data_IF_926758649385
#
_entry.id   IF_926758649385
#
_cell.length_a   1.000
_cell.length_b   1.000
_cell.length_c   1.000
_cell.angle_alpha   90.00
_cell.angle_beta   90.00
_cell.angle_gamma   90.00
#
_symmetry.space_group_name_H-M   'P 1'
#
loop_
_entity.id
_entity.type
_entity.pdbx_description
1 polymer ?
#
# COMPACT_ATOMS: atom_id res chain seq x y z
N UNK A 1 12.60 -16.50 -27.03
CA UNK A 1 12.27 -17.51 -25.29
C UNK A 1 13.14 -16.23 -24.53
N UNK A 2 12.06 -15.49 -23.76
CA UNK A 2 12.74 -14.59 -22.55
C UNK A 2 12.58 -15.59 -21.15
N UNK A 3 13.73 -15.72 -20.07
CA UNK A 3 14.32 -16.23 -19.81
C UNK A 3 13.78 -15.31 -18.45
N UNK A 4 12.53 -16.04 -17.66
CA UNK A 4 12.29 -15.35 -16.50
C UNK A 4 13.09 -15.82 -15.49
N UNK A 5 14.29 -14.24 -14.98
CA UNK A 5 15.02 -14.65 -13.96
C UNK A 5 14.56 -14.61 -12.37
N UNK A 6 14.34 -15.73 -11.79
CA UNK A 6 13.73 -15.97 -10.36
C UNK A 6 14.15 -14.97 -9.64
N UNK A 7 13.94 -13.84 -9.00
CA UNK A 7 14.54 -12.63 -8.24
C UNK A 7 13.94 -12.63 -6.78
N UNK A 8 15.01 -13.28 -6.42
CA UNK A 8 15.04 -13.90 -5.32
C UNK A 8 15.02 -12.38 -4.12
N UNK A 9 14.22 -11.73 -3.53
CA UNK A 9 13.44 -10.73 -3.07
C UNK A 9 13.98 -10.66 -1.80
N UNK A 10 15.21 -9.74 -1.63
CA UNK A 10 15.72 -9.66 -0.49
C UNK A 10 14.93 -8.41 0.48
N UNK A 11 14.03 -8.83 1.48
CA UNK A 11 13.41 -8.18 2.71
C UNK A 11 14.73 -7.51 3.33
N UNK A 12 15.40 -6.57 3.86
CA UNK A 12 15.88 -5.81 4.25
C UNK A 12 14.72 -5.40 5.30
N UNK A 13 15.00 -5.86 6.34
CA UNK A 13 13.85 -5.68 7.83
C UNK A 13 14.51 -4.48 8.77
N UNK A 14 13.99 -3.10 8.38
CA UNK A 14 15.13 -2.29 9.14
C UNK A 14 13.82 -1.94 10.11
N UNK A 15 14.37 -2.10 11.20
CA UNK A 15 13.62 -1.55 12.70
C UNK A 15 13.70 -0.19 13.44
N UNK A 16 12.87 0.32 12.59
CA UNK A 16 13.17 1.92 12.47
C UNK A 16 12.00 2.46 13.65
N UNK A 17 12.36 3.55 14.61
CA UNK A 17 11.74 3.52 15.58
C UNK A 17 9.96 4.28 15.53
N UNK A 18 9.48 4.14 16.25
CA UNK A 18 8.18 4.92 16.68
C UNK A 18 8.42 6.58 16.43
N UNK A 19 7.11 6.90 15.58
CA UNK A 19 7.38 8.52 15.52
C UNK A 19 5.37 8.67 15.88
N UNK A 20 5.10 8.97 16.71
CA UNK A 20 3.42 8.97 17.13
C UNK A 20 3.42 10.49 16.19
N UNK A 21 2.50 9.97 14.98
CA UNK A 21 1.54 10.95 14.31
C UNK A 21 0.33 11.26 14.40
N UNK A 22 -0.47 12.47 14.95
CA UNK A 22 -1.85 12.86 15.29
C UNK A 22 -2.66 12.84 13.56
N UNK A 23 -3.79 12.51 13.33
CA UNK A 23 -3.68 12.83 12.11
C UNK A 23 -5.54 12.63 11.89
N UNK A 24 -5.91 13.88 12.06
CA UNK A 24 -7.45 14.10 11.46
C UNK A 24 -8.47 12.69 11.35
N UNK A 25 -9.35 12.28 11.74
CA UNK A 25 -10.16 11.19 11.78
C UNK A 25 -10.88 11.16 10.67
N UNK A 26 -10.83 10.58 9.22
CA UNK A 26 -11.53 9.96 8.71
C UNK A 26 -11.43 8.49 8.04
N UNK A 27 -12.36 7.88 7.67
CA UNK A 27 -12.35 6.55 8.13
C UNK A 27 -12.40 5.76 6.51
N UNK A 28 -11.27 6.30 5.91
CA UNK A 28 -10.58 6.03 4.50
C UNK A 28 -9.30 5.60 5.03
N UNK A 29 -8.87 4.70 4.04
CA UNK A 29 -7.82 3.73 4.35
C UNK A 29 -6.57 4.79 4.12
N UNK A 30 -6.52 5.91 5.45
CA UNK A 30 -5.08 6.52 5.61
C UNK A 30 -4.07 6.06 5.02
N UNK A 31 -3.43 5.53 3.94
CA UNK A 31 -2.55 5.14 3.49
C UNK A 31 -1.35 7.09 3.52
N UNK A 32 -0.87 7.06 4.18
CA UNK A 32 -0.16 8.22 4.40
C UNK A 32 1.71 7.81 3.68
N UNK A 33 1.85 8.49 2.82
CA UNK A 33 3.06 8.16 2.07
C UNK A 33 4.11 8.93 2.74
N UNK A 34 5.31 8.57 3.78
CA UNK A 34 5.87 9.27 4.75
C UNK A 34 7.15 9.85 4.21
N UNK A 35 8.13 8.65 3.37
CA UNK A 35 9.40 9.02 2.44
C UNK A 35 9.26 8.34 1.22
N UNK A 36 9.69 8.91 0.11
CA UNK A 36 10.23 8.34 -0.97
C UNK A 36 11.58 8.65 -1.12
N UNK A 37 12.62 7.80 -1.37
CA UNK A 37 13.50 8.36 -1.23
C UNK A 37 14.15 7.34 -2.13
N UNK A 38 14.68 7.56 -3.54
CA UNK A 38 14.69 6.75 -4.92
C UNK A 38 13.82 5.30 -4.62
N UNK A 39 14.27 4.85 -4.79
CA UNK A 39 13.18 2.95 -5.21
C UNK A 39 12.25 2.63 -3.47
N UNK A 40 12.57 3.55 -2.29
CA UNK A 40 11.90 3.16 -1.48
C UNK A 40 10.57 3.90 -1.15
N UNK A 41 9.69 3.46 -0.66
CA UNK A 41 8.38 3.45 -0.53
C UNK A 41 8.27 3.33 1.15
N UNK A 42 8.44 4.33 1.69
CA UNK A 42 7.18 4.06 3.43
C UNK A 42 5.90 4.38 3.35
N UNK A 43 5.24 3.76 3.78
CA UNK A 43 3.79 4.49 4.11
C UNK A 43 3.21 3.72 5.85
N UNK A 44 2.08 4.33 6.29
CA UNK A 44 1.02 3.88 7.34
C UNK A 44 0.20 3.82 7.24
N UNK A 45 -0.44 3.05 7.54
CA UNK A 45 -2.18 2.31 8.08
C UNK A 45 -2.32 2.79 9.69
N UNK A 46 -3.05 3.81 9.66
CA UNK A 46 -3.75 4.68 10.95
C UNK A 46 -4.80 3.14 11.27
N UNK A 47 -5.22 3.07 12.60
CA UNK A 47 -6.36 2.30 13.27
C UNK A 47 -6.12 0.89 12.49
N UNK A 48 -5.77 0.18 11.51
CA UNK A 48 -5.63 -1.01 11.01
C UNK A 48 -4.66 -1.73 11.51
N UNK A 49 -4.99 -3.13 12.26
CA UNK A 49 -3.88 -3.50 13.18
C UNK A 49 -2.95 -5.01 12.50
N UNK A 50 -4.12 -4.92 11.33
CA UNK A 50 -3.64 -6.37 10.46
C UNK A 50 -4.57 -5.94 8.97
N UNK A 51 -3.52 -6.32 7.90
CA UNK A 51 -4.08 -6.48 6.75
C UNK A 51 -2.58 -7.09 5.96
N UNK A 52 -3.42 -8.09 4.74
CA UNK A 52 -2.84 -8.74 4.12
C UNK A 52 -2.34 -7.01 3.26
N UNK A 53 -1.19 -7.22 2.72
CA UNK A 53 -0.07 -6.40 1.63
C UNK A 53 -0.02 -7.24 0.23
N UNK A 54 -0.02 -6.95 -0.69
CA UNK A 54 0.44 -7.59 -1.97
C UNK A 54 0.82 -6.13 -2.73
N UNK A 55 1.70 -6.83 -3.87
CA UNK A 55 2.09 -5.56 -5.17
C UNK A 55 1.76 -6.90 -6.11
N UNK A 56 1.29 -6.11 -6.92
CA UNK A 56 1.20 -6.13 -8.62
C UNK A 56 1.54 -5.70 -9.51
N UNK A 57 2.16 -6.48 -10.83
CA UNK A 57 2.58 -5.68 -11.75
C UNK A 57 1.28 -4.84 -12.57
N UNK A 58 1.33 -4.58 -13.48
CA UNK A 58 0.89 -4.09 -14.41
C UNK A 58 -0.36 -4.85 -15.08
N UNK A 59 -0.36 -6.28 -15.08
CA UNK A 59 -0.48 -7.26 -15.67
C UNK A 59 -1.41 -8.12 -14.84
N UNK A 60 -1.46 -7.42 -13.79
CA UNK A 60 -1.97 -8.12 -12.56
C UNK A 60 -1.09 -9.57 -11.77
N UNK A 61 -0.02 -9.61 -12.25
CA UNK A 61 0.63 -10.47 -11.64
C UNK A 61 1.34 -10.09 -10.35
N UNK A 62 0.71 -11.22 -9.08
CA UNK A 62 1.73 -11.06 -8.33
C UNK A 62 3.21 -11.01 -7.99
N UNK A 63 3.54 -10.12 -7.41
CA UNK A 63 5.05 -10.02 -7.13
C UNK A 63 5.83 -10.01 -6.23
N UNK A 64 4.68 -9.94 -4.73
CA UNK A 64 4.81 -9.77 -3.21
C UNK A 64 3.74 -10.19 -2.42
N UNK A 65 4.08 -10.75 -1.34
CA UNK A 65 2.58 -10.91 -0.41
C UNK A 65 2.96 -11.10 0.95
N UNK A 66 2.79 -9.89 2.02
CA UNK A 66 3.03 -10.27 3.34
C UNK A 66 1.12 -10.31 4.00
N UNK A 67 1.14 -10.92 5.17
CA UNK A 67 0.73 -10.31 6.54
C UNK A 67 1.14 -9.22 7.43
N UNK A 68 0.89 -8.18 7.42
CA UNK A 68 1.25 -7.00 8.27
C UNK A 68 0.49 -6.49 9.75
N UNK A 69 1.28 -6.70 10.43
CA UNK A 69 0.14 -6.32 11.87
C UNK A 69 0.71 -4.94 12.66
N UNK A 70 0.24 -4.46 13.95
CA UNK A 70 1.01 -3.68 14.45
C UNK A 70 -0.12 -3.09 15.58
N UNK A 71 0.77 -2.42 16.57
CA UNK A 71 -0.27 -2.15 17.74
C UNK A 71 -1.39 -1.22 17.56
N UNK A 72 -0.94 -0.31 17.22
CA UNK A 72 -1.79 0.80 16.77
C UNK A 72 -1.94 1.45 15.34
N UNK A 73 -1.45 0.59 14.38
CA UNK A 73 -1.41 0.82 12.91
C UNK A 73 -0.16 0.05 12.26
N UNK A 74 -0.22 0.05 11.64
CA UNK A 74 0.66 -0.95 10.20
C UNK A 74 1.36 0.46 9.89
N UNK A 75 2.83 0.39 10.10
CA UNK A 75 4.21 1.16 9.79
C UNK A 75 5.22 0.11 8.61
N UNK A 76 5.13 0.05 7.44
CA UNK A 76 6.28 -0.63 6.34
C UNK A 76 6.40 0.16 5.48
N UNK A 77 7.95 -0.16 5.04
CA UNK A 77 8.59 0.36 3.76
C UNK A 77 9.31 -0.71 2.89
N UNK A 78 8.78 -0.61 1.72
CA UNK A 78 8.95 -1.25 0.51
C UNK A 78 10.46 -0.72 -0.06
N UNK A 79 11.33 -1.45 -0.30
CA UNK A 79 12.40 -1.19 -1.45
C UNK A 79 12.00 -1.88 -2.86
N UNK A 80 11.56 -1.03 -3.69
CA UNK A 80 11.77 -1.42 -5.23
C UNK A 80 12.93 -1.19 -5.99
N UNK A 81 14.09 -1.05 -5.34
CA UNK A 81 14.74 -1.03 -6.12
C UNK A 81 15.09 -1.84 -7.33
N UNK A 82 14.96 -3.14 -6.96
CA UNK A 82 14.80 -4.24 -7.76
C UNK A 82 13.84 -4.43 -9.13
N UNK A 83 12.63 -3.02 -8.97
CA UNK A 83 12.03 -3.51 -9.50
C UNK A 83 12.15 -2.30 -10.85
N UNK A 84 11.87 -2.92 -12.14
CA UNK A 84 11.98 -1.56 -12.98
C UNK A 84 10.88 -0.91 -13.11
N UNK A 85 11.23 0.12 -14.42
CA UNK A 85 10.30 1.23 -14.73
C UNK A 85 8.93 1.13 -14.76
N UNK A 86 7.64 1.21 -14.87
CA UNK A 86 6.71 0.96 -14.55
C UNK A 86 5.68 1.45 -13.61
N UNK A 87 4.67 0.96 -13.87
CA UNK A 87 3.12 0.72 -13.33
C UNK A 87 3.06 -0.41 -12.37
N UNK A 88 2.59 -0.32 -11.18
CA UNK A 88 2.60 -1.66 -9.71
C UNK A 88 1.61 -0.72 -9.38
N UNK A 89 0.72 -2.25 -8.74
CA UNK A 89 0.07 -1.75 -7.51
C UNK A 89 -0.35 -2.34 -6.25
N UNK A 90 -0.20 -1.67 -5.06
CA UNK A 90 -0.45 -1.70 -3.84
C UNK A 90 -1.86 -2.03 -3.81
N UNK A 91 -2.25 -3.26 -3.57
CA UNK A 91 -3.12 -3.60 -2.59
C UNK A 91 -2.89 -3.61 -1.33
N UNK A 92 -3.90 -3.44 -0.55
CA UNK A 92 -3.81 -3.28 0.84
C UNK A 92 -5.28 -4.05 1.41
N UNK A 93 -5.52 -5.13 1.79
CA UNK A 93 -6.87 -5.92 2.31
C UNK A 93 -7.01 -6.07 4.07
N UNK A 94 -7.79 -5.53 4.55
CA UNK A 94 -8.29 -5.73 6.14
C UNK A 94 -9.23 -6.71 5.88
N UNK A 95 -10.12 -6.42 7.21
CA UNK A 95 -11.37 -7.22 7.47
C UNK A 95 -12.62 -6.75 6.97
N UNK A 96 -12.34 -5.83 6.41
CA UNK A 96 -13.39 -4.80 6.16
C UNK A 96 -13.67 -4.02 4.71
N UNK A 97 -12.36 -4.16 3.94
CA UNK A 97 -12.42 -3.61 3.04
C UNK A 97 -11.17 -4.48 1.83
N UNK A 98 -11.02 -3.90 0.68
CA UNK A 98 -9.70 -4.44 -0.45
C UNK A 98 -9.62 -2.66 -1.12
N UNK A 99 -8.18 -2.05 -0.75
CA UNK A 99 -7.83 -0.96 -1.35
C UNK A 99 -6.61 -1.22 -2.10
N UNK A 100 -6.55 -0.13 -3.76
CA UNK A 100 -6.00 -0.60 -4.22
C UNK A 100 -5.15 0.82 -4.75
N UNK A 101 -3.83 0.86 -4.96
CA UNK A 101 -3.40 2.28 -4.75
C UNK A 101 -2.00 1.93 -5.65
N UNK A 102 -1.94 3.12 -6.47
CA UNK A 102 -1.13 2.55 -7.71
C UNK A 102 0.33 3.48 -7.33
N UNK A 103 1.05 2.77 -7.88
CA UNK A 103 3.06 2.90 -7.67
C UNK A 103 3.33 2.95 -9.15
N UNK A 104 4.08 4.17 -9.29
CA UNK A 104 4.87 4.54 -11.00
C UNK A 104 6.20 4.74 -10.49
N UNK A 105 7.23 4.25 -10.68
CA UNK A 105 8.62 3.61 -10.73
C UNK A 105 9.23 4.15 -12.07
N UNK A 106 9.85 5.25 -12.08
CA UNK A 106 10.84 6.04 -12.96
C UNK A 106 12.38 5.55 -12.61
N UNK A 107 13.38 6.36 -13.39
CA UNK A 107 14.95 5.92 -13.35
C UNK A 107 14.81 6.29 -12.42
N UNK A 108 14.71 7.68 -12.11
CA UNK A 108 15.04 8.45 -10.71
C UNK A 108 13.96 8.61 -9.39
N UNK A 109 12.54 8.19 -10.01
CA UNK A 109 11.66 8.62 -8.72
C UNK A 109 10.42 7.55 -8.65
N UNK A 110 10.49 7.45 -7.39
CA UNK A 110 9.44 6.32 -7.23
C UNK A 110 7.78 7.31 -6.33
N UNK A 111 6.86 6.96 -7.03
CA UNK A 111 5.38 7.22 -6.82
C UNK A 111 4.40 7.02 -6.18
N UNK A 112 4.03 6.91 -4.91
CA UNK A 112 3.06 5.99 -4.54
C UNK A 112 1.36 6.97 -4.34
N UNK A 113 0.20 6.47 -5.30
CA UNK A 113 -1.06 7.05 -4.96
C UNK A 113 -1.39 7.55 -3.59
N UNK A 114 -1.33 8.92 -3.01
CA UNK A 114 -2.11 9.05 -2.52
C UNK A 114 -3.77 8.78 -2.40
N UNK A 115 -4.70 8.70 -3.75
CA UNK A 115 -5.52 8.17 -3.45
C UNK A 115 -5.55 7.37 -4.19
N UNK A 116 -6.62 6.10 -3.75
CA UNK A 116 -6.84 4.97 -4.07
C UNK A 116 -7.56 5.08 -5.41
N UNK A 117 -7.32 4.03 -6.53
CA UNK A 117 -7.29 3.50 -7.72
C UNK A 117 -8.48 2.79 -7.69
N UNK A 118 -8.73 1.68 -6.81
CA UNK A 118 -9.91 0.88 -6.56
C UNK A 118 -10.07 0.92 -4.52
N UNK A 119 -11.22 0.52 -4.77
CA UNK A 119 -11.79 0.28 -3.08
C UNK A 119 -13.46 -0.69 -3.12
N UNK A 120 -12.90 -1.75 -2.42
CA UNK A 120 -14.02 -2.72 -2.79
C UNK A 120 -14.41 -2.69 -1.22
N UNK A 121 -15.67 -3.61 -0.66
CA UNK A 121 -15.71 -3.55 0.31
C UNK A 121 -16.57 -4.88 0.23
N UNK A 122 -16.17 -5.81 1.68
CA UNK A 122 -16.69 -7.18 1.70
C UNK A 122 -17.56 -7.38 2.18
N UNK A 123 -18.32 -8.91 1.62
CA UNK A 123 -19.64 -8.85 1.95
C UNK A 123 -20.32 -8.42 3.58
N UNK A 124 -21.13 -7.50 3.52
CA UNK A 124 -21.76 -7.33 5.22
C UNK A 124 -21.08 -6.09 5.40
N UNK A 125 -20.55 -5.30 5.08
CA UNK A 125 -19.80 -4.29 4.64
C UNK A 125 -19.95 -3.01 3.71
N UNK A 126 -20.61 -1.43 3.85
CA UNK A 126 -20.91 -1.04 3.19
C UNK A 126 -20.37 0.35 3.45
N UNK A 127 -20.09 1.49 2.55
CA UNK A 127 -19.39 2.70 2.73
C UNK A 127 -20.65 3.47 3.26
N UNK A 128 -19.89 4.34 4.71
CA UNK A 128 -20.99 5.08 5.13
C UNK A 128 -21.94 5.96 4.06
N UNK A 129 -23.15 5.59 4.27
CA UNK A 129 -23.67 6.46 2.96
C UNK A 129 -23.54 8.08 3.04
N UNK A 130 -22.12 8.38 1.98
CA UNK A 130 -22.73 9.98 2.13
C UNK A 130 -23.92 10.55 1.42
N UNK A 131 -24.69 10.95 2.53
CA UNK A 131 -26.10 11.79 2.63
C UNK A 131 -26.17 12.67 1.61
N UNK A 132 -25.72 12.78 0.38
CA UNK A 132 -25.36 13.60 -0.67
C UNK A 132 -27.29 14.38 -0.58
N UNK A 133 -27.53 15.00 0.69
CA UNK A 133 -28.74 16.18 0.68
C UNK A 133 -28.73 16.54 -0.61
N UNK A 134 -29.61 15.98 -1.99
CA UNK A 134 -30.36 17.19 -3.17
C UNK A 134 -30.92 17.98 -2.63
N UNK A 135 -30.53 19.68 -2.93
CA UNK A 135 -31.75 20.18 -3.38
C UNK A 135 -31.25 20.69 -4.60
#
# INVERSE_FOLDING_TARGET
>A
MKKILKLSLVCAVLFTGMSTYAIDGNEDFNLHVIKTNGKLITFALNQVKKASLAIYDKDGTLIYAESASGKDGILRTFSLEEFPAGTYYLEVEDNVKKVKHEITITDDTTVLSKKAVSSVYKAGFSAKESSVAVR
#
